data_IF_654106737377
#
_entry.id   IF_654106737377
#
_cell.length_a   1.000
_cell.length_b   1.000
_cell.length_c   1.000
_cell.angle_alpha   90.00
_cell.angle_beta   90.00
_cell.angle_gamma   90.00
#
_symmetry.space_group_name_H-M   'P 1'
#
loop_
_entity.id
_entity.type
_entity.pdbx_description
1 polymer ?
#
# COMPACT_ATOMS: atom_id res chain seq x y z
N UNK A 1 -31.47 12.34 -16.72
CA UNK A 1 -30.67 12.41 -15.63
C UNK A 1 -29.72 12.75 -15.73
N UNK A 2 -29.19 14.15 -14.84
CA UNK A 2 -28.17 14.99 -14.74
C UNK A 2 -27.68 14.74 -14.01
N UNK A 3 -26.46 13.60 -13.43
CA UNK A 3 -25.43 13.64 -12.51
C UNK A 3 -24.72 14.52 -11.99
N UNK A 4 -25.21 15.60 -11.29
CA UNK A 4 -24.13 16.77 -10.98
C UNK A 4 -23.64 15.80 -9.58
N UNK A 5 -22.16 15.90 -9.72
CA UNK A 5 -21.22 15.50 -8.90
C UNK A 5 -20.86 16.89 -8.40
N UNK A 6 -21.25 17.72 -7.46
CA UNK A 6 -20.57 18.75 -6.72
C UNK A 6 -19.65 18.50 -6.07
N UNK A 7 -18.36 18.31 -6.23
CA UNK A 7 -17.29 18.67 -5.33
C UNK A 7 -16.90 19.82 -4.45
N UNK A 8 -17.42 20.41 -3.71
CA UNK A 8 -17.27 21.60 -2.63
C UNK A 8 -15.88 22.33 -2.96
N UNK A 9 -14.40 21.73 -3.12
CA UNK A 9 -13.55 21.86 -3.42
C UNK A 9 -12.93 21.10 -4.57
N UNK A 10 -13.10 21.43 -6.05
CA UNK A 10 -12.55 20.95 -6.85
C UNK A 10 -11.00 20.93 -6.82
N UNK A 11 -10.01 19.56 -6.61
CA UNK A 11 -9.05 19.30 -6.74
C UNK A 11 -8.45 19.10 -7.62
N UNK A 12 -8.12 19.13 -8.73
CA UNK A 12 -7.23 18.76 -9.62
C UNK A 12 -6.01 17.91 -9.87
N UNK A 13 -5.86 17.04 -9.66
CA UNK A 13 -3.73 16.54 -9.66
C UNK A 13 -3.78 15.76 -11.08
N UNK A 14 -2.59 15.71 -11.25
CA UNK A 14 -1.78 15.27 -12.62
C UNK A 14 -1.10 14.30 -11.80
N UNK A 15 -1.05 13.24 -11.81
CA UNK A 15 -0.34 12.16 -11.81
C UNK A 15 0.80 11.29 -13.09
N UNK A 16 2.04 11.32 -12.55
CA UNK A 16 2.84 10.68 -14.16
C UNK A 16 3.79 9.85 -13.65
N UNK A 17 3.74 8.50 -13.99
CA UNK A 17 4.85 7.39 -13.13
C UNK A 17 5.63 7.16 -14.68
N UNK A 18 6.51 6.30 -14.74
CA UNK A 18 7.70 5.70 -15.06
C UNK A 18 8.00 4.80 -14.55
N UNK A 19 8.58 3.34 -15.53
CA UNK A 19 9.26 2.25 -15.15
C UNK A 19 10.23 1.83 -16.06
N UNK A 20 11.27 1.70 -15.55
CA UNK A 20 12.77 1.02 -16.24
C UNK A 20 12.71 -0.37 -16.17
N UNK A 21 11.94 -1.21 -16.79
CA UNK A 21 12.08 -3.19 -16.17
C UNK A 21 13.03 -3.54 -16.14
N UNK A 22 13.92 -3.33 -16.92
CA UNK A 22 15.41 -3.98 -17.50
C UNK A 22 16.55 -3.10 -15.99
N UNK A 23 16.26 -2.57 -15.51
CA UNK A 23 17.20 -2.03 -14.41
C UNK A 23 16.24 -1.65 -12.96
N UNK A 24 14.76 -1.82 -12.92
CA UNK A 24 14.12 -1.91 -11.90
C UNK A 24 13.89 -0.67 -11.07
N UNK A 25 13.81 0.26 -11.73
CA UNK A 25 14.06 1.59 -11.84
C UNK A 25 12.12 2.17 -12.02
N UNK A 26 11.56 2.80 -10.80
CA UNK A 26 10.44 3.82 -11.09
C UNK A 26 10.56 4.93 -10.61
N UNK A 27 10.17 6.02 -11.21
CA UNK A 27 9.98 7.27 -10.96
C UNK A 27 8.04 7.78 -10.83
N UNK A 28 7.68 8.23 -9.60
CA UNK A 28 6.40 8.57 -9.82
C UNK A 28 6.11 10.30 -9.65
N UNK A 29 5.04 10.96 -9.85
CA UNK A 29 4.92 12.50 -9.26
C UNK A 29 3.65 12.36 -9.68
N UNK A 30 2.70 12.73 -8.12
CA UNK A 30 1.94 13.57 -8.04
C UNK A 30 1.29 15.22 -8.25
N UNK A 31 1.20 16.03 -9.25
CA UNK A 31 0.81 17.44 -8.56
C UNK A 31 -0.38 17.86 -8.74
N UNK A 32 -0.79 18.61 -7.86
CA UNK A 32 -2.21 19.36 -7.78
C UNK A 32 -2.08 20.65 -8.68
N UNK A 33 -2.92 20.45 -9.76
CA UNK A 33 -2.93 22.30 -10.57
C UNK A 33 -4.04 22.89 -10.06
N UNK A 34 -4.84 22.13 -9.38
CA UNK A 34 -6.01 23.41 -8.99
C UNK A 34 -6.40 23.46 -7.54
N UNK A 35 -5.53 24.04 -6.59
CA UNK A 35 -6.03 24.04 -5.38
C UNK A 35 -6.16 25.89 -4.55
N UNK A 36 -7.26 25.72 -4.22
CA UNK A 36 -7.81 27.21 -3.85
C UNK A 36 -6.99 27.57 -2.71
N UNK A 37 -6.68 26.81 -1.51
CA UNK A 37 -6.07 27.41 -0.73
C UNK A 37 -4.81 26.20 -0.27
N UNK A 38 -3.82 26.42 -0.37
CA UNK A 38 -2.73 25.39 -0.12
C UNK A 38 -2.17 25.44 1.80
N UNK A 39 -2.83 24.74 2.12
CA UNK A 39 -2.81 25.33 3.84
C UNK A 39 -1.85 23.91 4.89
N UNK A 40 -1.95 22.72 4.01
CA UNK A 40 -1.25 21.31 4.69
C UNK A 40 0.09 21.34 3.41
N UNK A 41 0.82 20.49 4.28
CA UNK A 41 2.28 20.46 3.37
C UNK A 41 1.56 19.47 1.87
N UNK A 42 1.23 18.56 2.26
CA UNK A 42 0.30 17.52 0.83
C UNK A 42 -0.56 18.28 -0.03
N UNK A 43 -0.79 19.60 0.19
CA UNK A 43 -1.42 20.43 -0.73
C UNK A 43 0.31 20.79 -2.29
N UNK A 44 1.30 20.44 -1.74
CA UNK A 44 2.69 20.72 -2.41
C UNK A 44 3.07 19.72 -3.34
N UNK A 45 2.69 18.47 -3.71
CA UNK A 45 2.67 17.56 -4.31
C UNK A 45 3.70 16.81 -3.90
N UNK A 46 3.55 15.31 -4.65
CA UNK A 46 4.43 14.45 -4.08
C UNK A 46 5.36 13.52 -5.09
N UNK A 47 6.36 13.68 -5.24
CA UNK A 47 7.60 12.60 -5.99
C UNK A 47 8.05 11.34 -4.95
N UNK A 48 7.95 10.65 -5.87
CA UNK A 48 8.72 9.28 -5.75
C UNK A 48 9.84 8.48 -6.25
N UNK A 49 10.66 7.88 -5.81
CA UNK A 49 11.22 7.34 -6.37
C UNK A 49 11.34 5.69 -5.71
N UNK A 50 11.34 4.40 -6.46
CA UNK A 50 11.23 3.43 -6.22
C UNK A 50 12.11 2.30 -6.89
N UNK A 51 12.97 1.63 -6.12
CA UNK A 51 13.81 0.35 -7.03
C UNK A 51 13.49 -0.78 -6.44
N UNK A 52 13.38 -1.37 -7.96
CA UNK A 52 12.78 -3.15 -7.39
C UNK A 52 13.39 -3.98 -8.58
N UNK A 53 13.88 -5.15 -7.22
CA UNK A 53 14.39 -6.21 -8.36
C UNK A 53 13.72 -7.72 -8.07
N UNK A 54 13.74 -8.72 -7.84
CA UNK A 54 12.48 -10.20 -8.04
C UNK A 54 12.33 -9.86 -6.65
N UNK A 55 12.97 -9.78 -5.32
CA UNK A 55 12.95 -9.97 -4.22
C UNK A 55 13.16 -9.18 -3.61
N UNK A 56 13.39 -7.60 -4.00
CA UNK A 56 13.66 -6.77 -3.19
C UNK A 56 12.69 -5.27 -3.39
N UNK A 57 12.83 -4.53 -3.13
CA UNK A 57 12.01 -2.90 -3.38
C UNK A 57 12.44 -1.76 -2.35
N UNK A 58 12.72 -1.17 -2.96
CA UNK A 58 13.00 0.28 -1.93
C UNK A 58 12.27 1.38 -2.69
N UNK A 59 11.62 2.29 -1.74
CA UNK A 59 11.53 3.46 -2.39
C UNK A 59 11.15 4.20 -1.31
N UNK A 60 11.35 5.63 -1.50
CA UNK A 60 11.15 7.20 -0.73
C UNK A 60 10.53 8.09 -1.22
N UNK A 61 9.45 8.91 -0.71
CA UNK A 61 9.05 10.17 -1.36
C UNK A 61 9.43 11.45 -1.07
N UNK A 62 9.53 12.12 -1.37
CA UNK A 62 9.71 13.75 -1.13
C UNK A 62 8.52 14.61 -1.37
N UNK A 63 8.66 15.77 -0.60
CA UNK A 63 8.00 16.93 -1.24
C UNK A 63 8.27 18.02 -1.97
N UNK A 64 8.80 17.92 -2.53
CA UNK A 64 9.72 18.98 -3.62
C UNK A 64 9.55 20.52 -3.22
N UNK A 65 8.35 20.92 -3.17
CA UNK A 65 7.51 22.27 -2.53
C UNK A 65 7.54 22.47 -1.55
N UNK A 66 7.56 21.88 -0.64
CA UNK A 66 7.52 21.96 0.94
C UNK A 66 8.24 23.22 1.64
N UNK A 67 7.41 24.40 2.08
CA UNK A 67 8.50 25.06 2.81
C UNK A 67 9.14 24.74 4.49
N UNK A 68 9.23 23.48 4.25
CA UNK A 68 9.26 22.83 5.93
C UNK A 68 10.74 21.62 5.44
N UNK A 69 12.19 22.07 5.85
CA UNK A 69 13.12 21.01 5.12
C UNK A 69 13.58 19.65 5.64
N UNK A 70 12.08 19.09 5.60
CA UNK A 70 11.62 17.57 6.52
C UNK A 70 11.64 16.55 4.96
N UNK A 71 12.94 16.25 4.62
CA UNK A 71 13.13 15.16 3.62
C UNK A 71 13.71 14.26 4.17
N UNK A 72 13.44 12.50 4.06
CA UNK A 72 12.11 12.57 2.82
C UNK A 72 10.77 12.30 3.42
N UNK A 73 10.29 12.48 3.34
CA UNK A 73 7.96 12.35 3.10
C UNK A 73 8.19 11.14 4.15
N UNK A 74 8.65 10.02 3.34
CA UNK A 74 8.61 8.15 3.64
C UNK A 74 9.67 7.77 3.43
N UNK A 75 10.07 6.58 3.74
CA UNK A 75 10.75 5.56 3.12
C UNK A 75 10.08 4.32 3.35
N UNK A 76 10.18 3.28 2.31
CA UNK A 76 9.61 1.70 2.58
C UNK A 76 11.08 1.15 2.29
N UNK A 77 10.61 -0.12 2.76
CA UNK A 77 11.27 -1.22 2.44
C UNK A 77 10.77 -2.40 2.07
N UNK A 78 10.83 -3.23 1.43
CA UNK A 78 9.85 -4.34 1.06
C UNK A 78 11.24 -5.19 0.43
N UNK A 79 10.83 -6.62 1.39
CA UNK A 79 11.42 -8.17 0.92
C UNK A 79 10.65 -9.27 0.39
N UNK A 80 10.91 -9.47 -0.47
CA UNK A 80 9.92 -10.83 -0.29
C UNK A 80 10.97 -11.80 -1.19
N UNK A 81 10.77 -13.25 -0.03
CA UNK A 81 11.05 -14.35 0.11
C UNK A 81 10.41 -15.63 -0.06
N UNK A 82 10.04 -16.02 -1.39
CA UNK A 82 9.03 -17.16 -2.04
C UNK A 82 8.05 -16.80 -1.57
N UNK A 83 7.07 -17.03 -0.84
CA UNK A 83 5.84 -16.89 -0.50
C UNK A 83 5.35 -15.74 0.62
N UNK A 84 6.65 -15.63 1.51
CA UNK A 84 6.45 -14.38 2.49
C UNK A 84 7.19 -13.36 1.65
N UNK A 85 6.62 -12.55 2.14
CA UNK A 85 7.15 -10.78 2.12
C UNK A 85 6.80 -10.35 3.64
N UNK A 86 7.83 -9.11 3.89
CA UNK A 86 7.78 -8.36 4.67
C UNK A 86 8.29 -7.13 4.56
N UNK A 87 7.57 -5.85 5.16
CA UNK A 87 7.88 -4.87 4.83
C UNK A 87 8.42 -3.79 6.33
N UNK A 88 8.88 -2.50 6.18
CA UNK A 88 8.80 -1.73 7.04
C UNK A 88 8.44 -0.58 6.18
N UNK A 89 7.97 0.44 6.44
CA UNK A 89 7.34 2.14 6.11
C UNK A 89 7.81 3.24 7.42
N UNK A 90 8.91 3.92 7.07
CA UNK A 90 8.57 5.02 8.25
C UNK A 90 7.87 6.26 6.80
N UNK A 91 7.21 6.95 7.83
CA UNK A 91 5.97 7.80 7.26
C UNK A 91 6.08 9.16 8.57
N UNK A 92 6.53 9.94 9.18
CA UNK A 92 6.78 10.88 9.74
C UNK A 92 5.62 11.75 10.11
N UNK A 93 4.80 11.88 11.28
CA UNK A 93 3.61 12.86 11.24
C UNK A 93 4.30 14.23 10.51
N UNK A 94 4.14 14.93 9.49
CA UNK A 94 4.37 16.45 9.79
C UNK A 94 3.47 17.09 10.58
N UNK A 95 4.19 18.02 11.93
CA UNK A 95 3.86 19.12 12.50
C UNK A 95 3.86 19.36 14.14
N UNK A 96 5.00 18.09 14.60
CA UNK A 96 5.20 18.02 15.83
C UNK A 96 6.46 18.79 16.10
N UNK A 97 6.22 19.77 16.76
CA UNK A 97 7.48 20.41 16.77
C UNK A 97 8.73 19.87 17.51
N UNK A 98 8.90 18.29 18.08
CA UNK A 98 9.72 17.75 19.11
C UNK A 98 11.32 17.00 18.13
N UNK A 99 12.15 17.50 19.07
CA UNK A 99 13.64 17.71 18.63
C UNK A 99 13.85 16.05 18.55
N UNK A 100 12.63 14.76 19.17
CA UNK A 100 12.85 13.48 18.99
C UNK A 100 12.05 12.63 17.37
N UNK A 101 12.01 13.40 16.51
CA UNK A 101 11.09 12.36 15.08
C UNK A 101 11.84 10.90 15.28
N UNK A 102 12.76 10.84 14.85
CA UNK A 102 13.94 9.16 14.77
C UNK A 102 13.66 8.38 15.83
N UNK A 103 13.08 8.93 17.14
CA UNK A 103 13.11 8.25 17.84
C UNK A 103 11.41 8.13 18.28
N UNK A 104 10.51 8.32 17.70
CA UNK A 104 9.33 7.98 17.75
C UNK A 104 8.19 6.77 17.14
N UNK A 105 8.44 6.08 17.53
CA UNK A 105 8.30 4.53 17.20
C UNK A 105 6.43 4.43 16.38
N UNK A 106 6.26 5.60 16.68
CA UNK A 106 4.91 6.26 15.91
C UNK A 106 5.09 6.24 14.56
N UNK A 107 6.10 7.40 14.18
CA UNK A 107 6.07 7.23 12.22
C UNK A 107 6.73 5.78 11.96
N UNK A 108 6.76 4.49 12.58
CA UNK A 108 6.86 3.36 11.97
C UNK A 108 5.65 2.25 11.38
N UNK A 109 6.17 2.09 10.65
CA UNK A 109 4.98 0.75 10.14
C UNK A 109 5.65 -0.51 9.70
N UNK A 110 5.27 -1.72 9.95
CA UNK A 110 5.48 -2.93 9.94
C UNK A 110 4.77 -3.58 9.21
N UNK A 111 4.89 -4.44 8.23
CA UNK A 111 4.21 -5.99 7.59
C UNK A 111 4.48 -6.71 7.13
N UNK A 112 3.77 -7.92 7.55
CA UNK A 112 4.11 -9.23 7.54
C UNK A 112 3.14 -9.82 6.15
N UNK A 113 3.34 -10.35 4.96
CA UNK A 113 2.21 -10.86 4.48
C UNK A 113 2.62 -12.32 3.97
N UNK A 114 1.86 -13.43 3.93
CA UNK A 114 2.31 -14.74 3.00
C UNK A 114 0.86 -14.24 1.60
N UNK A 115 1.62 -15.39 0.68
CA UNK A 115 1.11 -15.36 -0.29
C UNK A 115 1.07 -17.03 -1.08
N UNK A 116 0.07 -17.38 -1.50
CA UNK A 116 -0.12 -18.44 -2.49
C UNK A 116 -0.62 -18.54 -3.46
N UNK A 117 0.12 -18.41 -4.55
CA UNK A 117 -0.71 -18.52 -5.77
C UNK A 117 0.32 -18.71 -6.82
N UNK A 118 -0.28 -19.35 -7.90
CA UNK A 118 0.72 -19.09 -9.16
C UNK A 118 0.94 -17.63 -10.14
N UNK A 119 1.53 -17.25 -10.95
CA UNK A 119 1.74 -16.26 -11.81
C UNK A 119 0.77 -16.02 -12.60
N UNK A 120 -0.64 -16.93 -12.54
CA UNK A 120 -1.68 -16.85 -13.89
C UNK A 120 -3.08 -16.89 -13.07
N UNK A 121 -3.42 -16.11 -13.61
CA UNK A 121 -4.92 -15.55 -13.35
C UNK A 121 -6.04 -16.53 -13.28
N UNK A 122 -5.43 -17.26 -14.10
CA UNK A 122 -6.25 -18.87 -13.80
C UNK A 122 -6.60 -20.10 -12.66
N UNK A 123 -5.43 -19.77 -11.86
CA UNK A 123 -4.87 -20.34 -10.36
C UNK A 123 -5.94 -19.96 -9.33
N UNK A 124 -6.37 -20.61 -8.28
CA UNK A 124 -7.04 -19.86 -7.30
C UNK A 124 -5.13 -19.26 -6.64
N UNK A 125 -5.85 -18.40 -6.17
CA UNK A 125 -4.89 -17.76 -4.83
C UNK A 125 -5.09 -17.21 -3.56
N UNK A 126 -4.62 -17.10 -2.47
CA UNK A 126 -4.40 -16.96 -1.19
C UNK A 126 -3.87 -15.66 -0.95
N UNK A 127 -3.93 -14.44 -0.16
CA UNK A 127 -3.05 -14.15 0.41
C UNK A 127 -3.72 -13.65 2.02
N UNK A 128 -2.54 -13.56 2.82
CA UNK A 128 -2.81 -12.83 4.27
C UNK A 128 -1.85 -11.63 4.42
N UNK A 129 -2.39 -11.01 4.74
CA UNK A 129 -1.23 -9.69 5.47
C UNK A 129 -1.70 -9.18 6.51
N UNK A 130 -0.70 -9.30 7.78
CA UNK A 130 -0.83 -8.49 8.78
C UNK A 130 0.34 -7.59 8.81
N UNK A 131 -0.22 -6.16 9.33
CA UNK A 131 0.43 -4.91 9.57
C UNK A 131 0.16 -4.12 10.65
N UNK A 132 1.41 -3.56 11.73
CA UNK A 132 1.35 -2.38 12.65
C UNK A 132 1.71 -1.73 11.79
N UNK A 133 0.62 -0.71 11.74
CA UNK A 133 0.69 0.37 10.93
C UNK A 133 0.53 1.81 11.87
N UNK A 134 1.54 2.88 12.43
CA UNK A 134 2.23 4.01 12.88
C UNK A 134 2.09 3.25 14.55
N UNK A 135 2.83 1.77 14.76
CA UNK A 135 3.17 1.07 16.00
C UNK A 135 1.88 1.49 17.14
N UNK A 136 0.56 1.65 16.46
CA UNK A 136 -0.44 1.79 17.18
C UNK A 136 -2.13 1.46 16.87
N UNK A 137 -1.48 1.31 15.14
CA UNK A 137 -2.69 0.19 14.57
C UNK A 137 -2.63 -1.42 14.03
N UNK A 138 -3.23 -2.45 14.51
CA UNK A 138 -2.85 -3.49 13.84
C UNK A 138 -4.02 -3.66 12.97
N UNK A 139 -3.85 -4.34 11.89
CA UNK A 139 -4.87 -4.13 10.36
C UNK A 139 -4.12 -6.20 10.17
N UNK A 140 -5.21 -7.07 10.12
CA UNK A 140 -5.17 -8.01 9.32
C UNK A 140 -5.86 -8.24 8.23
N UNK A 141 -5.31 -8.56 7.01
CA UNK A 141 -6.24 -8.55 6.12
C UNK A 141 -5.77 -10.02 5.15
N UNK A 142 -7.11 -10.58 4.47
CA UNK A 142 -7.47 -11.87 3.89
C UNK A 142 -8.20 -11.67 2.87
N UNK A 143 -7.40 -12.00 1.78
CA UNK A 143 -7.50 -12.19 0.37
C UNK A 143 -7.84 -13.05 -0.59
N UNK A 144 -8.52 -13.61 -1.12
CA UNK A 144 -9.09 -15.28 -1.62
C UNK A 144 -9.67 -14.70 -3.17
N UNK A 145 -8.63 -15.37 -4.05
CA UNK A 145 -9.10 -15.62 -5.53
C UNK A 145 -9.20 -16.91 -5.84
N UNK A 146 -11.04 -17.61 -6.42
CA UNK A 146 -11.02 -18.46 -6.39
C UNK A 146 -11.59 -18.62 -8.21
N UNK A 147 -11.38 -19.52 -8.66
CA UNK A 147 -11.59 -20.09 -9.92
C UNK A 147 -12.28 -21.44 -10.17
N UNK A 148 -13.30 -21.54 -10.85
CA UNK A 148 -14.36 -22.30 -10.59
C UNK A 148 -14.78 -22.78 -12.22
N UNK A 149 -14.15 -23.68 -12.65
CA UNK A 149 -14.78 -23.78 -14.33
C UNK A 149 -16.00 -25.14 -14.23
N UNK A 150 -16.69 -24.45 -14.97
CA UNK A 150 -17.78 -25.51 -15.71
C UNK A 150 -17.92 -25.56 -16.65
N UNK A 151 -18.02 -26.99 -17.13
CA UNK A 151 -17.85 -27.62 -18.37
C UNK A 151 -19.07 -27.45 -18.68
N UNK A 152 -19.72 -26.88 -19.99
CA UNK A 152 -20.99 -26.39 -21.17
C UNK A 152 -20.92 -27.49 -22.15
N UNK A 153 -21.71 -28.18 -22.44
CA UNK A 153 -21.64 -29.30 -23.62
C UNK A 153 -22.56 -28.00 -24.34
N UNK A 154 -22.28 -27.90 -25.52
CA UNK A 154 -22.75 -27.14 -26.74
C UNK A 154 -23.85 -28.10 -27.07
N UNK A 155 -24.92 -27.83 -27.08
CA UNK A 155 -26.22 -28.65 -27.68
C UNK A 155 -26.13 -28.86 -29.14
N UNK A 156 -25.57 -27.54 -29.63
CA UNK A 156 -25.33 -27.71 -31.55
C UNK A 156 -24.02 -28.17 -31.93
N UNK A 157 -23.31 -28.66 -31.23
CA UNK A 157 -21.69 -29.17 -31.22
C UNK A 157 -21.28 -30.67 -30.78
N UNK A 158 -21.55 -31.65 -30.78
CA UNK A 158 -21.48 -32.99 -30.32
C UNK A 158 -20.43 -32.97 -29.44
N UNK A 159 -19.47 -32.83 -30.08
CA UNK A 159 -17.87 -33.00 -30.18
C UNK A 159 -17.12 -31.36 -29.18
N UNK A 160 -17.96 -30.45 -28.88
CA UNK A 160 -16.81 -29.48 -28.38
C UNK A 160 -17.70 -29.05 -26.70
N UNK A 161 -16.83 -29.04 -25.95
CA UNK A 161 -17.11 -28.58 -24.63
C UNK A 161 -16.27 -27.47 -24.64
N UNK A 162 -17.27 -26.54 -24.10
CA UNK A 162 -17.24 -25.61 -23.53
C UNK A 162 -16.62 -25.05 -22.41
N UNK A 163 -15.50 -24.92 -21.83
CA UNK A 163 -15.49 -24.52 -20.46
C UNK A 163 -15.33 -23.37 -19.95
N UNK A 164 -16.61 -23.03 -19.44
CA UNK A 164 -16.54 -21.30 -18.70
C UNK A 164 -15.85 -21.21 -17.81
N UNK A 165 -15.43 -20.24 -17.31
CA UNK A 165 -14.30 -19.93 -16.18
C UNK A 165 -14.87 -19.06 -15.88
N UNK A 166 -15.31 -19.32 -14.21
CA UNK A 166 -15.94 -18.08 -13.74
C UNK A 166 -14.84 -17.61 -12.29
N UNK A 167 -15.09 -16.59 -11.61
CA UNK A 167 -13.89 -15.75 -10.75
C UNK A 167 -14.50 -15.86 -9.58
N UNK A 168 -14.41 -16.32 -8.45
CA UNK A 168 -15.18 -15.51 -7.20
C UNK A 168 -13.76 -14.66 -6.15
N UNK A 169 -13.81 -13.92 -6.21
CA UNK A 169 -12.67 -13.01 -5.34
C UNK A 169 -13.47 -12.78 -4.20
N UNK A 170 -13.17 -12.70 -2.73
CA UNK A 170 -13.25 -12.29 -1.63
C UNK A 170 -12.35 -11.75 -0.95
N UNK A 171 -12.54 -10.75 -0.01
CA UNK A 171 -11.62 -10.58 0.75
C UNK A 171 -12.03 -9.39 2.16
N UNK A 172 -11.36 -9.69 3.13
CA UNK A 172 -11.81 -8.93 4.46
C UNK A 172 -10.58 -8.04 5.01
N UNK A 173 -10.99 -7.24 5.91
CA UNK A 173 -9.81 -6.37 6.48
C UNK A 173 -10.06 -6.14 8.02
N UNK A 174 -9.75 -6.35 8.76
CA UNK A 174 -9.81 -6.17 10.15
C UNK A 174 -8.83 -5.11 10.73
N UNK A 175 -9.29 -4.10 11.06
CA UNK A 175 -8.32 -2.47 11.90
C UNK A 175 -9.05 -2.68 12.97
N UNK A 176 -7.88 -2.65 14.13
CA UNK A 176 -8.14 -2.61 15.77
C UNK A 176 -6.92 -1.48 15.84
N UNK A 177 -7.49 -0.74 17.02
CA UNK A 177 -6.55 0.18 17.34
C UNK A 177 -6.24 -0.05 19.02
N UNK A 178 -4.99 0.00 19.65
CA UNK A 178 -4.40 -0.76 20.72
C UNK A 178 -3.71 1.08 21.02
N UNK A 179 -4.23 1.94 21.82
CA UNK A 179 -2.94 2.51 22.87
C UNK A 179 -2.24 1.82 23.91
N UNK A 180 -1.43 2.47 23.50
CA UNK A 180 -0.08 2.02 24.52
C UNK A 180 -0.32 2.95 25.62
N UNK A 181 -0.89 2.60 26.86
CA UNK A 181 -0.72 3.29 27.82
C UNK A 181 0.29 3.18 28.43
N UNK A 182 1.62 3.93 28.70
CA UNK A 182 2.62 4.45 29.18
C UNK A 182 2.96 3.30 30.42
N UNK A 183 2.33 2.72 30.89
CA UNK A 183 2.31 1.90 32.14
C UNK A 183 3.37 0.67 31.94
N UNK A 184 3.44 0.10 31.04
CA UNK A 184 3.90 -1.22 31.02
C UNK A 184 5.30 -1.47 30.18
N UNK A 185 6.28 0.22 30.27
CA UNK A 185 7.54 -0.30 30.05
C UNK A 185 8.27 -0.21 31.20
N UNK A 186 7.36 0.31 31.95
CA UNK A 186 8.79 0.45 33.71
C UNK A 186 9.26 -0.98 34.33
N UNK A 187 8.85 -2.07 33.93
CA UNK A 187 9.55 -3.47 34.46
C UNK A 187 10.55 -3.79 33.74
N UNK A 188 10.94 -3.87 32.51
CA UNK A 188 11.98 -4.68 32.19
C UNK A 188 13.57 -3.43 32.42
N UNK A 189 13.69 -2.60 32.74
CA UNK A 189 14.92 -2.10 33.52
C UNK A 189 15.54 -2.17 34.58
N UNK A 190 15.67 -2.79 35.48
CA UNK A 190 16.38 -3.52 36.34
C UNK A 190 16.33 -5.11 36.40
N UNK A 191 17.38 -5.62 35.83
CA UNK A 191 18.21 -6.69 36.50
C UNK A 191 19.19 -6.35 36.38
#
# INVERSE_FOLDING_TARGET
MDLFVSTSDPILQMRSCTFYPRYGFGAFGIFPLLLRKRTASEDYGVMGLRYGSGNLSIGATIMPFAVKDEMPKSIWLVSKMGRLTVGVQYDPQYGSKDDTKYRNLMNWSAAIGYGVGSGSPLTPSFNFGLELAKSSQFIASLYQHVVVQRRVKNPFEENEIVGITNYIDFGFELQTRYSINKACFRHCDTM
#
